data_IF_118640241849
#
_entry.id   IF_118640241849
#
_cell.length_a   1.000
_cell.length_b   1.000
_cell.length_c   1.000
_cell.angle_alpha   90.00
_cell.angle_beta   90.00
_cell.angle_gamma   90.00
#
_symmetry.space_group_name_H-M   'P 1'
#
loop_
_entity.id
_entity.type
_entity.pdbx_description
1 polymer ?
#
# COMPACT_ATOMS: atom_id res chain seq x y z
N UNK A 1 -2.35 2.82 22.54
CA UNK A 1 -2.31 2.43 20.34
C UNK A 1 -3.12 3.51 20.65
N UNK A 2 -4.63 3.41 20.97
CA UNK A 2 -5.20 4.23 20.73
C UNK A 2 -5.26 5.57 20.91
N UNK A 3 -4.62 6.10 21.97
CA UNK A 3 -4.34 7.47 22.39
C UNK A 3 -3.29 7.88 21.39
N UNK A 4 -2.43 7.19 21.05
CA UNK A 4 -1.26 7.32 19.71
C UNK A 4 -2.00 7.78 18.27
N UNK A 5 -2.77 6.85 18.31
CA UNK A 5 -3.67 7.02 16.87
C UNK A 5 -3.94 8.40 16.65
N UNK A 6 -5.02 8.61 17.54
CA UNK A 6 -5.86 10.06 17.93
C UNK A 6 -4.91 11.22 18.30
N UNK A 7 -3.74 11.00 18.16
CA UNK A 7 -2.94 12.26 19.05
C UNK A 7 -2.04 12.32 17.26
N UNK A 8 -1.82 11.24 16.39
CA UNK A 8 -1.31 11.27 15.54
C UNK A 8 -1.97 12.04 13.87
N UNK A 9 -3.31 11.72 13.92
CA UNK A 9 -4.18 12.55 13.05
C UNK A 9 -4.79 13.87 13.61
N UNK A 10 -4.37 14.33 14.67
CA UNK A 10 -4.95 15.44 15.24
C UNK A 10 -3.39 16.23 14.73
N UNK A 11 -1.97 15.72 14.74
CA UNK A 11 -1.13 16.39 14.53
C UNK A 11 -1.02 16.63 13.07
N UNK A 12 -1.29 15.61 12.37
CA UNK A 12 -1.34 15.41 11.03
C UNK A 12 -2.39 16.14 10.37
N UNK A 13 -3.54 16.71 10.83
CA UNK A 13 -4.40 17.68 10.75
C UNK A 13 -4.21 19.18 10.75
N UNK A 14 -3.21 19.45 12.06
CA UNK A 14 -2.75 20.54 12.53
C UNK A 14 -1.83 21.09 11.55
N UNK A 15 -0.65 20.06 10.99
CA UNK A 15 0.83 20.34 9.89
C UNK A 15 -0.11 20.32 8.87
N UNK A 16 -1.08 19.91 8.37
CA UNK A 16 -1.61 20.05 6.73
C UNK A 16 -3.00 21.59 7.01
N UNK A 17 -3.70 21.82 8.22
CA UNK A 17 -4.12 23.06 7.49
C UNK A 17 -5.34 22.35 6.74
N UNK A 18 -6.11 23.56 6.38
CA UNK A 18 -7.30 23.17 6.29
C UNK A 18 -7.87 21.97 4.94
N UNK A 19 -8.79 21.43 5.16
CA UNK A 19 -8.87 20.47 4.06
C UNK A 19 -8.60 19.24 4.49
N UNK A 20 -7.65 18.75 4.80
CA UNK A 20 -6.83 17.98 5.60
C UNK A 20 -8.12 16.55 6.53
N UNK A 21 -8.83 17.27 7.82
CA UNK A 21 -10.34 16.01 7.78
C UNK A 21 -11.25 15.94 6.73
N UNK A 22 -11.20 16.68 5.58
CA UNK A 22 -11.94 16.19 4.59
C UNK A 22 -11.25 15.02 3.31
N UNK A 23 -10.08 15.11 4.09
CA UNK A 23 -9.01 13.80 3.12
C UNK A 23 -9.06 12.82 4.02
N UNK A 24 -8.81 12.76 5.51
CA UNK A 24 -9.26 11.99 6.23
C UNK A 24 -10.71 11.17 6.21
N UNK A 25 -11.44 11.62 6.48
CA UNK A 25 -12.51 11.30 5.89
C UNK A 25 -13.45 10.39 4.68
N UNK A 26 -12.74 10.99 3.94
CA UNK A 26 -12.56 10.36 2.49
C UNK A 26 -11.86 9.16 2.48
N UNK A 27 -10.22 9.32 3.10
CA UNK A 27 -9.76 7.94 2.73
C UNK A 27 -10.35 6.75 3.87
N UNK A 28 -10.84 7.02 4.90
CA UNK A 28 -11.40 6.56 6.29
C UNK A 28 -12.97 5.55 5.60
N UNK A 29 -13.35 6.33 4.36
CA UNK A 29 -14.98 6.46 4.44
C UNK A 29 -16.03 6.80 5.44
N UNK A 30 -15.35 7.41 6.65
CA UNK A 30 -16.16 8.45 7.04
C UNK A 30 -17.30 9.44 6.97
N UNK A 31 -17.94 9.72 7.61
CA UNK A 31 -18.13 11.29 7.67
C UNK A 31 -17.36 12.10 8.39
N UNK A 32 -16.96 13.63 7.83
CA UNK A 32 -16.42 14.54 8.07
C UNK A 32 -16.65 14.83 10.08
N UNK A 33 -17.85 14.64 10.07
CA UNK A 33 -18.28 14.63 11.50
C UNK A 33 -17.59 14.09 12.33
N UNK A 34 -17.50 12.83 11.87
CA UNK A 34 -16.93 11.27 12.85
C UNK A 34 -15.23 11.68 13.02
N UNK A 35 -14.90 12.19 12.05
CA UNK A 35 -13.09 12.75 12.42
C UNK A 35 -13.15 14.28 13.23
N UNK A 36 -14.24 15.24 13.67
CA UNK A 36 -14.25 16.27 14.20
C UNK A 36 -14.60 15.38 15.39
N UNK A 37 -15.76 14.39 16.00
CA UNK A 37 -15.63 13.81 17.14
C UNK A 37 -14.41 12.95 17.55
N UNK A 38 -13.75 12.68 16.88
CA UNK A 38 -12.34 11.61 17.20
C UNK A 38 -11.73 12.81 17.40
N UNK A 39 -11.29 13.64 16.88
CA UNK A 39 -10.78 15.22 17.47
C UNK A 39 -10.39 15.67 18.27
N UNK A 40 -11.84 15.54 18.54
CA UNK A 40 -12.35 16.37 20.04
C UNK A 40 -12.40 15.36 21.15
N UNK A 41 -11.96 14.32 21.31
CA UNK A 41 -12.08 13.17 21.94
C UNK A 41 -13.93 13.15 22.40
N UNK A 42 -14.38 13.11 21.75
CA UNK A 42 -16.02 12.52 21.93
C UNK A 42 -16.12 11.67 21.55
N UNK A 43 -15.48 11.04 20.88
CA UNK A 43 -15.65 9.39 20.15
C UNK A 43 -14.45 8.62 20.14
N UNK A 44 -14.18 7.38 20.67
CA UNK A 44 -13.23 6.95 19.90
C UNK A 44 -13.46 5.98 18.66
N UNK A 45 -11.75 6.23 17.63
CA UNK A 45 -11.85 5.19 16.67
C UNK A 45 -12.13 4.07 17.05
N UNK A 46 -12.72 3.03 16.58
CA UNK A 46 -12.96 1.67 16.56
C UNK A 46 -11.70 0.88 16.07
N UNK A 47 -11.20 -0.71 16.54
CA UNK A 47 -9.87 -1.08 16.23
C UNK A 47 -9.65 -0.86 14.66
N UNK A 48 -10.94 -1.17 13.64
CA UNK A 48 -10.86 -0.91 12.51
C UNK A 48 -10.16 0.14 11.55
N UNK A 49 -11.16 1.25 12.43
CA UNK A 49 -10.54 2.52 11.93
C UNK A 49 -9.28 3.22 12.78
N UNK A 50 -8.60 2.41 13.44
CA UNK A 50 -7.40 2.41 13.91
C UNK A 50 -6.60 2.03 13.34
N UNK A 51 -6.80 0.59 12.93
CA UNK A 51 -5.92 0.30 12.08
C UNK A 51 -5.70 0.60 10.59
N UNK A 52 -7.10 1.21 10.08
CA UNK A 52 -6.93 2.24 8.85
C UNK A 52 -6.28 3.00 8.86
N UNK A 53 -6.25 4.03 9.76
CA UNK A 53 -5.50 4.91 10.16
C UNK A 53 -3.76 4.95 9.92
N UNK A 54 -3.05 3.69 10.59
CA UNK A 54 -2.08 3.38 10.87
C UNK A 54 -1.64 2.73 9.44
N UNK A 55 -2.33 2.19 8.59
CA UNK A 55 -1.78 1.64 6.96
C UNK A 55 -1.62 2.88 6.34
N UNK A 56 -2.43 3.90 6.25
CA UNK A 56 -2.46 5.50 6.00
C UNK A 56 -1.18 5.69 6.25
N UNK A 57 -1.29 6.06 7.32
CA UNK A 57 0.50 6.99 7.77
C UNK A 57 1.71 6.26 7.42
N UNK A 58 1.52 4.76 7.76
CA UNK A 58 2.91 3.96 7.32
C UNK A 58 2.66 3.68 5.53
N UNK A 59 1.88 4.28 4.75
CA UNK A 59 1.88 4.33 3.18
C UNK A 59 1.88 5.88 2.97
N UNK A 60 2.05 6.91 3.46
CA UNK A 60 2.10 8.10 3.31
C UNK A 60 3.77 8.20 3.63
N UNK A 61 4.36 8.30 4.71
CA UNK A 61 5.47 7.97 4.97
C UNK A 61 6.80 7.02 4.13
N UNK A 62 6.09 5.48 3.74
CA UNK A 62 6.92 4.84 2.85
C UNK A 62 6.74 5.65 1.44
N UNK A 63 5.86 6.77 1.10
CA UNK A 63 5.40 7.20 -0.21
C UNK A 63 6.61 8.24 -0.30
N UNK A 64 6.73 8.87 0.73
CA UNK A 64 7.63 9.85 0.99
C UNK A 64 9.32 9.29 1.21
N UNK A 65 10.15 8.27 1.37
CA UNK A 65 11.04 7.62 1.67
C UNK A 65 11.55 6.52 0.73
N UNK A 66 10.41 6.14 -0.21
CA UNK A 66 10.94 5.02 -1.10
C UNK A 66 11.87 6.07 -2.17
N UNK A 67 11.98 7.01 -2.66
CA UNK A 67 13.22 7.45 -3.75
C UNK A 67 14.04 7.74 -2.99
N UNK A 68 13.99 8.32 -1.29
CA UNK A 68 15.69 7.82 -1.28
C UNK A 68 15.98 6.38 -1.03
N UNK A 69 15.34 5.48 -0.86
CA UNK A 69 15.77 4.16 -0.67
C UNK A 69 15.87 3.54 -2.20
N UNK A 70 14.92 3.82 -3.16
CA UNK A 70 15.19 3.11 -4.10
C UNK A 70 16.49 4.09 -4.73
N UNK A 71 16.63 4.85 -5.10
CA UNK A 71 18.10 5.53 -5.18
C UNK A 71 19.17 5.45 -4.68
N UNK A 72 19.38 4.78 -2.96
CA UNK A 72 20.06 4.34 -2.57
C UNK A 72 20.47 2.83 -3.16
N UNK A 73 19.81 2.04 -3.47
CA UNK A 73 19.37 0.65 -4.20
C UNK A 73 20.08 0.51 -5.37
N UNK A 74 19.92 1.49 -6.10
CA UNK A 74 20.63 1.62 -7.62
C UNK A 74 22.21 1.93 -7.60
N UNK A 75 22.55 2.81 -6.53
CA UNK A 75 23.99 3.48 -5.90
C UNK A 75 24.32 2.20 -5.63
N UNK A 76 24.26 1.52 -4.68
CA UNK A 76 24.64 0.36 -4.48
C UNK A 76 24.88 -0.91 -5.46
N UNK A 77 24.42 -1.12 -6.41
CA UNK A 77 23.53 -1.61 -7.44
C UNK A 77 24.79 -1.45 -8.75
N UNK A 78 24.69 -0.34 -9.13
CA UNK A 78 25.74 0.44 -10.31
C UNK A 78 27.18 0.16 -9.81
N UNK A 79 27.62 0.95 -8.14
CA UNK A 79 28.97 1.08 -7.98
C UNK A 79 29.01 -0.22 -7.23
N UNK A 80 28.46 -1.50 -7.20
CA UNK A 80 29.11 -2.47 -6.51
C UNK A 80 28.81 -2.41 -5.13
N UNK A 81 28.57 -1.61 -4.40
CA UNK A 81 28.71 -1.62 -2.61
C UNK A 81 28.34 -2.93 -2.22
N UNK A 82 28.98 -3.35 -1.75
CA UNK A 82 28.61 -4.63 -0.53
C UNK A 82 27.64 -3.91 0.62
N UNK A 83 26.29 -4.53 0.42
CA UNK A 83 25.40 -4.42 1.30
C UNK A 83 24.78 -5.49 1.83
N UNK A 84 24.43 -5.93 3.05
CA UNK A 84 23.86 -7.35 3.60
C UNK A 84 22.24 -7.57 3.28
N UNK A 85 22.31 -9.15 2.83
CA UNK A 85 21.21 -9.61 2.77
C UNK A 85 19.67 -8.99 3.34
N UNK A 86 20.15 -9.01 4.80
CA UNK A 86 19.02 -8.36 5.53
C UNK A 86 19.02 -7.02 5.18
N UNK A 87 19.58 -6.05 4.85
CA UNK A 87 19.15 -4.71 4.93
C UNK A 87 18.00 -4.65 3.56
N UNK A 88 18.42 -5.50 3.00
CA UNK A 88 17.71 -5.84 1.55
C UNK A 88 16.52 -6.14 1.74
N UNK A 89 16.15 -7.51 3.25
CA UNK A 89 14.54 -7.48 3.42
C UNK A 89 13.96 -6.70 4.32
N UNK A 90 15.22 -5.96 4.89
CA UNK A 90 13.81 -5.03 5.15
C UNK A 90 13.47 -3.71 4.81
N UNK A 91 14.35 -3.09 3.88
CA UNK A 91 14.38 -2.07 2.80
C UNK A 91 12.98 -2.45 1.63
N UNK A 92 13.07 -3.49 1.16
CA UNK A 92 12.12 -3.81 0.06
C UNK A 92 10.89 -3.93 0.31
N UNK A 93 10.51 -4.76 1.27
CA UNK A 93 8.78 -4.21 1.77
C UNK A 93 8.63 -2.76 2.62
N UNK A 94 9.49 -2.01 2.81
CA UNK A 94 8.91 -0.76 3.19
C UNK A 94 8.93 0.41 2.33
N UNK A 95 9.49 0.13 0.25
CA UNK A 95 10.03 0.45 -0.77
C UNK A 95 8.40 0.22 -0.97
N UNK A 96 7.68 -0.84 -1.08
CA UNK A 96 6.69 -2.19 -1.46
C UNK A 96 5.31 -0.99 -0.57
N UNK A 97 5.59 -0.11 0.53
CA UNK A 97 4.71 -0.07 1.13
C UNK A 97 3.73 1.67 0.21
N UNK A 98 5.01 2.10 -0.18
CA UNK A 98 4.51 3.36 -0.87
C UNK A 98 3.10 3.04 -1.94
N UNK A 99 2.49 4.80 -2.51
CA UNK A 99 1.35 4.78 -2.61
C UNK A 99 1.06 3.84 -4.18
N UNK A 100 2.62 4.27 -5.21
CA UNK A 100 2.15 3.52 -5.97
C UNK A 100 3.68 3.30 -6.70
N UNK A 101 4.12 2.89 -7.31
CA UNK A 101 5.54 2.09 -7.71
C UNK A 101 5.38 1.96 -9.18
N UNK A 102 6.32 2.18 -10.10
CA UNK A 102 6.71 2.87 -11.51
C UNK A 102 7.10 0.60 -12.32
N UNK A 103 7.06 0.51 -13.19
CA UNK A 103 6.90 -0.91 -13.38
C UNK A 103 8.71 -1.06 -13.77
N UNK A 104 9.34 -0.04 -13.96
CA UNK A 104 10.77 0.09 -13.54
C UNK A 104 10.96 -0.46 -12.49
N UNK A 105 11.02 0.31 -11.26
CA UNK A 105 11.28 -0.24 -9.75
C UNK A 105 10.77 -1.51 -9.53
N UNK A 106 9.77 -1.75 -10.23
CA UNK A 106 9.50 -3.28 -9.52
C UNK A 106 10.29 -4.30 -10.45
N UNK A 107 10.46 -4.26 -11.52
CA UNK A 107 11.45 -4.95 -12.52
C UNK A 107 12.68 -5.24 -11.89
N UNK A 108 13.25 -3.72 -11.24
CA UNK A 108 14.66 -3.59 -10.55
C UNK A 108 14.85 -4.70 -9.02
N UNK A 109 13.53 -4.35 -8.31
CA UNK A 109 13.13 -4.90 -7.09
C UNK A 109 13.91 -6.34 -7.56
N UNK A 110 12.82 -6.82 -8.10
CA UNK A 110 12.54 -8.35 -8.97
C UNK A 110 14.27 -9.12 -8.61
N UNK A 111 15.13 -8.12 -9.74
CA UNK A 111 16.17 -8.54 -10.33
C UNK A 111 16.74 -8.50 -8.87
N UNK A 112 17.08 -7.94 -7.95
CA UNK A 112 17.34 -7.86 -6.42
C UNK A 112 17.28 -8.96 -6.05
N UNK A 113 16.00 -9.14 -5.93
CA UNK A 113 15.71 -10.58 -5.35
C UNK A 113 15.93 -11.65 -5.91
N UNK A 114 16.38 -11.58 -7.11
CA UNK A 114 16.52 -13.37 -7.98
C UNK A 114 18.14 -13.22 -7.65
N UNK A 115 19.17 -11.85 -7.75
CA UNK A 115 20.48 -12.13 -7.55
C UNK A 115 20.75 -12.60 -6.08
N UNK A 116 20.22 -11.92 -4.94
CA UNK A 116 20.27 -12.34 -3.33
C UNK A 116 19.70 -13.88 -2.67
N UNK A 117 19.07 -13.87 -3.91
CA UNK A 117 17.68 -14.89 -2.68
C UNK A 117 16.91 -14.98 -2.25
N UNK A 118 16.58 -13.42 -2.25
CA UNK A 118 15.70 -12.93 -1.04
C UNK A 118 14.54 -14.20 -0.86
N UNK A 119 14.16 -14.35 0.33
CA UNK A 119 12.77 -14.46 0.89
C UNK A 119 12.47 -13.27 1.57
N UNK A 120 11.53 -12.72 1.15
CA UNK A 120 10.42 -11.48 1.50
C UNK A 120 9.14 -11.96 2.60
N UNK A 121 9.43 -11.95 3.58
CA UNK A 121 7.98 -12.48 4.46
C UNK A 121 7.03 -10.60 4.58
N UNK A 122 5.86 -11.30 4.89
CA UNK A 122 5.57 -10.36 5.35
C UNK A 122 4.68 -10.19 7.02
N UNK A 123 4.73 -9.31 8.13
CA UNK A 123 4.49 -9.58 9.12
C UNK A 123 2.59 -9.95 8.97
N UNK A 124 1.93 -10.38 10.24
CA UNK A 124 0.33 -10.80 10.11
C UNK A 124 -0.02 -9.90 10.26
N UNK A 125 0.22 -8.77 10.76
CA UNK A 125 -0.40 -7.34 10.84
C UNK A 125 -0.45 -5.91 9.56
N UNK A 126 0.24 -6.77 8.21
CA UNK A 126 0.59 -5.78 7.33
C UNK A 126 -0.70 -6.09 6.67
N UNK A 127 -0.61 -4.59 5.82
CA UNK A 127 -1.72 -4.01 4.91
C UNK A 127 -1.85 -5.16 3.81
N UNK A 128 -3.11 -5.49 3.44
CA UNK A 128 -3.60 -6.62 2.30
C UNK A 128 -2.04 -5.90 1.14
N UNK A 129 -2.74 -4.53 0.81
CA UNK A 129 -2.06 -4.16 0.15
C UNK A 129 -0.33 -4.56 -0.15
N UNK A 130 0.40 -4.63 0.97
CA UNK A 130 2.18 -4.89 1.21
C UNK A 130 2.06 -6.29 0.80
N UNK A 131 1.23 -7.47 1.40
CA UNK A 131 1.03 -8.82 1.13
C UNK A 131 0.94 -9.25 -0.15
N UNK A 132 0.10 -8.53 -0.83
CA UNK A 132 0.16 -8.65 -2.49
C UNK A 132 1.10 -8.71 -2.78
N UNK A 133 1.90 -7.06 -2.85
CA UNK A 133 2.94 -7.13 -3.41
C UNK A 133 4.11 -7.54 -3.64
N UNK A 134 4.34 -8.10 -2.00
CA UNK A 134 5.38 -8.98 -1.79
C UNK A 134 5.15 -10.65 -2.25
N UNK A 135 3.78 -11.13 -2.37
CA UNK A 135 3.42 -12.17 -3.13
C UNK A 135 3.53 -12.71 -4.70
N UNK A 136 3.52 -11.27 -4.92
CA UNK A 136 3.82 -11.14 -6.33
C UNK A 136 4.54 -10.58 -7.00
N UNK A 137 6.01 -10.10 -6.26
CA UNK A 137 7.02 -9.68 -6.61
C UNK A 137 7.89 -11.15 -5.94
N UNK A 138 7.74 -11.80 -5.79
CA UNK A 138 8.67 -12.86 -4.65
C UNK A 138 7.97 -14.25 -6.49
N UNK A 139 6.79 -14.05 -6.46
CA UNK A 139 6.66 -15.02 -7.96
C UNK A 139 7.22 -14.74 -9.25
N UNK A 140 7.40 -13.34 -9.47
CA UNK A 140 7.91 -12.70 -10.69
C UNK A 140 9.39 -13.02 -10.94
N UNK A 141 10.31 -12.68 -9.51
CA UNK A 141 11.20 -13.16 -9.20
C UNK A 141 11.37 -15.15 -8.85
N UNK A 142 10.49 -16.04 -9.59
CA UNK A 142 10.60 -17.33 -9.39
C UNK A 142 10.43 -18.06 -8.02
N UNK A 143 9.98 -17.61 -6.84
CA UNK A 143 9.65 -17.66 -6.12
C UNK A 143 8.29 -18.06 -5.20
N UNK A 144 8.41 -19.15 -4.54
CA UNK A 144 7.04 -19.53 -3.87
C UNK A 144 6.64 -18.84 -2.83
N UNK A 145 6.04 -17.88 -2.45
CA UNK A 145 5.29 -17.03 -2.03
C UNK A 145 5.12 -18.00 -0.39
N UNK A 146 4.61 -17.72 0.69
CA UNK A 146 4.18 -18.60 1.85
C UNK A 146 3.00 -17.84 1.89
N UNK A 147 2.88 -16.67 1.24
CA UNK A 147 1.54 -15.68 1.83
C UNK A 147 0.25 -16.01 0.56
N UNK A 148 -0.88 -16.14 0.95
CA UNK A 148 -2.11 -16.38 0.10
C UNK A 148 -2.45 -14.47 -0.68
N UNK A 149 -3.10 -14.38 -1.61
CA UNK A 149 -3.70 -13.21 -1.92
C UNK A 149 -4.88 -13.06 -0.97
N UNK A 150 -4.78 -11.62 -0.79
CA UNK A 150 -5.94 -11.09 0.18
C UNK A 150 -6.38 -9.93 -0.65
N UNK A 151 -7.85 -10.20 -0.47
CA UNK A 151 -8.75 -8.98 -1.11
C UNK A 151 -9.02 -7.93 -0.09
N UNK A 152 -8.84 -6.70 -0.45
CA UNK A 152 -9.07 -5.69 0.11
C UNK A 152 -10.40 -5.41 0.29
N UNK A 153 -10.74 -5.00 1.30
CA UNK A 153 -12.42 -4.76 1.37
C UNK A 153 -13.71 -3.40 0.34
N UNK A 154 -12.49 -2.89 -0.59
CA UNK A 154 -13.17 -1.95 -1.46
C UNK A 154 -13.15 -3.38 -2.84
N UNK A 155 -12.93 -4.64 -2.61
CA UNK A 155 -12.97 -5.29 -4.20
C UNK A 155 -14.41 -5.75 -3.81
N UNK A 156 -14.98 -5.81 -2.58
CA UNK A 156 -16.50 -6.02 -2.49
C UNK A 156 -17.27 -5.08 -3.49
N UNK A 157 -16.62 -3.73 -3.52
CA UNK A 157 -17.44 -2.73 -4.08
C UNK A 157 -17.24 -3.11 -5.82
N UNK A 158 -16.28 -3.23 -5.91
CA UNK A 158 -15.76 -3.55 -7.24
C UNK A 158 -16.91 -5.15 -7.80
N UNK A 159 -16.71 -6.11 -7.18
CA UNK A 159 -17.76 -6.97 -7.20
C UNK A 159 -19.51 -6.49 -7.62
N UNK A 160 -19.61 -5.32 -6.79
CA UNK A 160 -20.83 -5.09 -6.72
C UNK A 160 -20.89 -4.10 -8.27
N UNK A 161 -20.02 -3.48 -8.15
CA UNK A 161 -20.30 -2.27 -9.33
C UNK A 161 -19.71 -3.87 -10.86
N UNK A 162 -19.22 -4.80 -10.79
CA UNK A 162 -19.13 -5.40 -11.81
C UNK A 162 -20.76 -6.27 -12.21
N UNK A 163 -21.42 -6.72 -10.99
CA UNK A 163 -22.91 -7.14 -10.89
C UNK A 163 -23.65 -6.39 -10.97
N UNK A 164 -23.27 -4.47 -11.52
CA UNK A 164 -24.01 -4.02 -11.96
C UNK A 164 -23.88 -3.49 -13.38
N UNK A 165 -23.04 -4.09 -14.23
CA UNK A 165 -22.92 -3.87 -15.79
C UNK A 165 -21.94 -2.28 -15.38
N UNK A 166 -21.59 -1.61 -14.75
CA UNK A 166 -21.78 0.10 -15.22
C UNK A 166 -19.79 0.15 -15.53
N UNK A 167 -19.43 -1.44 -15.63
CA UNK A 167 -17.52 -1.27 -15.46
C UNK A 167 -16.67 -1.54 -16.85
N UNK A 168 -17.25 -1.22 -17.79
CA UNK A 168 -16.73 -1.33 -19.24
C UNK A 168 -15.30 -0.46 -19.04
N UNK A 169 -15.18 0.75 -18.12
CA UNK A 169 -13.49 1.25 -17.62
C UNK A 169 -12.79 0.72 -16.42
N UNK A 170 -13.67 0.01 -15.50
CA UNK A 170 -12.80 -0.08 -14.53
C UNK A 170 -12.41 -1.84 -14.56
N UNK A 171 -12.56 -2.75 -15.57
CA UNK A 171 -11.39 -3.77 -15.71
C UNK A 171 -10.25 -3.39 -16.15
N UNK A 172 -9.98 -2.28 -16.80
CA UNK A 172 -8.37 -1.82 -16.86
C UNK A 172 -7.41 -1.74 -15.94
N UNK A 173 -8.20 -0.98 -14.57
CA UNK A 173 -7.41 -0.87 -13.55
C UNK A 173 -7.59 -2.42 -12.24
N UNK A 174 -7.91 -3.20 -12.22
CA UNK A 174 -7.87 -4.41 -11.72
C UNK A 174 -7.13 -5.20 -13.11
N UNK A 175 -5.78 -4.90 -12.51
CA UNK A 175 -4.95 -6.22 -13.42
C UNK A 175 -4.36 -7.37 -12.29
N UNK A 176 -5.74 -8.40 -12.99
CA UNK A 176 -5.17 -9.79 -12.61
C UNK A 176 -3.83 -9.87 -12.89
N UNK A 177 -2.82 -9.82 -12.13
CA UNK A 177 -1.37 -10.18 -13.01
C UNK A 177 -1.55 -11.61 -12.59
N UNK A 178 -2.14 -12.48 -13.07
CA UNK A 178 -1.39 -13.98 -12.89
C UNK A 178 -0.03 -14.34 -13.13
N UNK A 179 0.67 -15.19 -12.13
CA UNK A 179 1.81 -14.93 -12.34
C UNK A 179 1.63 -16.04 -13.25
N UNK A 180 3.15 -16.79 -13.71
CA UNK A 180 3.44 -18.26 -13.95
C UNK A 180 3.23 -19.43 -13.17
N UNK A 181 3.45 -18.69 -11.99
CA UNK A 181 3.00 -19.84 -10.85
C UNK A 181 1.66 -20.13 -10.59
N UNK A 182 0.54 -18.91 -10.77
CA UNK A 182 -0.58 -19.52 -10.77
C UNK A 182 -1.18 -18.37 -9.91
N UNK A 183 -0.99 -17.72 -8.91
CA UNK A 183 -2.20 -17.25 -8.03
C UNK A 183 -2.23 -16.23 -8.62
N UNK A 184 -3.37 -15.63 -8.52
CA UNK A 184 -4.16 -14.57 -8.49
C UNK A 184 -4.02 -13.30 -7.64
N UNK A 185 -2.55 -12.37 -7.88
CA UNK A 185 -2.45 -11.15 -6.96
C UNK A 185 -3.30 -10.11 -7.77
N UNK A 186 -4.31 -9.55 -6.11
CA UNK A 186 -4.63 -8.52 -6.13
C UNK A 186 -3.57 -6.62 -6.15
N UNK A 187 -2.89 -6.87 -7.28
CA UNK A 187 -2.01 -5.08 -7.30
C UNK A 187 -2.92 -4.22 -7.69
N UNK A 188 -2.82 -2.98 -6.96
CA UNK A 188 -3.18 -1.49 -7.58
C UNK A 188 -1.96 -0.64 -6.88
N UNK A 189 -1.34 -0.44 -8.18
CA UNK A 189 -0.38 0.52 -8.40
C UNK A 189 -0.63 1.97 -8.79
N UNK A 190 -1.99 1.82 -9.64
CA UNK A 190 -2.14 3.41 -9.89
C UNK A 190 -3.23 4.33 -8.85
N UNK A 191 -3.15 5.49 -8.93
CA UNK A 191 -3.99 6.32 -8.34
C UNK A 191 -5.24 5.86 -8.36
N UNK A 192 -6.37 5.15 -7.69
CA UNK A 192 -7.89 5.66 -7.58
C UNK A 192 -8.30 6.80 -7.21
N UNK A 193 -7.64 8.25 -7.02
CA UNK A 193 -8.29 9.39 -6.83
C UNK A 193 -8.78 9.78 -8.38
N UNK A 194 -7.88 9.09 -9.13
CA UNK A 194 -7.93 9.46 -11.27
C UNK A 194 -9.17 9.02 -11.59
N UNK A 195 -9.79 8.08 -10.74
CA UNK A 195 -11.09 7.20 -10.94
C UNK A 195 -12.31 8.58 -10.34
N UNK A 196 -12.50 8.86 -9.60
CA UNK A 196 -13.29 9.63 -8.82
C UNK A 196 -13.29 11.20 -10.02
N UNK A 197 -12.55 11.36 -10.56
CA UNK A 197 -12.63 12.61 -11.84
C UNK A 197 -13.29 12.10 -13.19
N UNK A 198 -12.97 11.02 -13.17
CA UNK A 198 -13.75 10.27 -14.52
C UNK A 198 -15.57 10.14 -14.12
N UNK A 199 -15.82 9.78 -13.01
CA UNK A 199 -16.99 9.75 -12.56
C UNK A 199 -18.46 10.82 -12.28
N UNK A 200 -17.49 12.07 -12.33
CA UNK A 200 -18.29 12.80 -11.86
C UNK A 200 -18.64 13.90 -13.60
#
# INVERSE_FOLDING_TARGET
>A
MLNQVSKHLKEDCREHGFGRKAWWARRLEVPALTISHWLAHRQDPNGTHTQLILDVFQEETATQNSPVWINFLWKCYFEKIPVEREFFQSIIPLILQAKSLNTRTLAFLSNIIILFQLQLTSSLHASSKLKNRIGWLMEISNFTPTIEPERRKWDFLCDIFESLNRWSNGKKYLIKQQTPIGKKWFIYDCDLTAIKRKFL
#
